data_IF_841247520414
#
_entry.id   IF_841247520414
#
_cell.length_a   1.000
_cell.length_b   1.000
_cell.length_c   1.000
_cell.angle_alpha   90.00
_cell.angle_beta   90.00
_cell.angle_gamma   90.00
#
_symmetry.space_group_name_H-M   'P 1'
#
loop_
_entity.id
_entity.type
_entity.pdbx_description
1 polymer ?
#
# COMPACT_ATOMS: atom_id res chain seq x y z
N UNK A 1 54.37 64.43 13.27
CA UNK A 1 54.42 63.83 13.03
C UNK A 1 52.97 62.92 13.11
N UNK A 2 52.63 62.00 12.65
CA UNK A 2 51.24 61.79 12.67
C UNK A 2 50.70 60.41 13.74
N UNK A 3 49.54 60.42 13.88
CA UNK A 3 48.59 59.65 14.50
C UNK A 3 47.01 59.66 13.92
N UNK A 4 47.11 58.95 12.71
CA UNK A 4 45.86 58.37 12.33
C UNK A 4 44.64 57.87 13.01
N UNK A 5 44.36 57.81 14.06
CA UNK A 5 43.06 56.42 14.48
C UNK A 5 42.73 55.93 13.64
N UNK A 6 42.48 54.31 13.25
CA UNK A 6 41.82 54.05 12.41
C UNK A 6 40.07 53.17 13.14
N UNK A 7 39.57 53.30 12.78
CA UNK A 7 38.50 52.69 13.33
C UNK A 7 38.04 51.29 12.35
N UNK A 8 38.17 50.28 13.19
CA UNK A 8 37.83 48.89 12.95
C UNK A 8 36.36 48.90 12.89
N UNK A 9 35.60 48.17 11.87
CA UNK A 9 34.22 48.74 11.32
C UNK A 9 34.21 47.06 11.50
N UNK A 10 33.71 46.24 12.91
CA UNK A 10 33.24 44.84 13.16
C UNK A 10 31.73 44.58 12.41
N UNK A 11 31.88 44.07 11.11
CA UNK A 11 30.88 43.37 10.37
C UNK A 11 30.36 41.88 10.73
N UNK A 12 29.54 42.61 12.20
CA UNK A 12 28.38 40.95 12.51
C UNK A 12 27.62 40.54 11.50
N UNK A 13 28.00 39.07 10.76
CA UNK A 13 27.17 38.64 9.80
C UNK A 13 26.57 37.73 10.87
N UNK A 14 25.15 38.02 10.96
CA UNK A 14 24.11 37.02 11.27
C UNK A 14 23.93 35.93 10.50
N UNK A 15 24.10 34.93 10.75
CA UNK A 15 23.67 34.01 9.90
C UNK A 15 22.07 33.22 10.32
N UNK A 16 21.14 33.75 9.78
CA UNK A 16 19.72 33.34 10.23
C UNK A 16 19.69 31.92 9.47
N UNK A 17 19.93 31.16 10.48
CA UNK A 17 19.89 29.73 10.58
C UNK A 17 18.26 29.39 10.22
N UNK A 18 17.81 29.69 8.71
CA UNK A 18 16.22 28.93 8.45
C UNK A 18 16.39 27.84 8.03
N UNK A 19 16.20 27.04 9.56
CA UNK A 19 15.54 25.62 9.59
C UNK A 19 14.49 25.66 8.53
N UNK A 20 14.68 25.15 7.49
CA UNK A 20 13.75 24.76 6.73
C UNK A 20 13.28 23.61 7.12
N UNK A 21 11.78 23.70 7.40
CA UNK A 21 11.52 21.96 7.76
C UNK A 21 10.88 21.38 6.23
N UNK A 22 11.75 20.79 6.22
CA UNK A 22 11.63 19.71 4.62
C UNK A 22 9.70 19.12 4.59
N UNK A 23 9.65 19.91 3.46
CA UNK A 23 8.41 19.79 3.20
C UNK A 23 7.75 18.47 2.77
N UNK A 24 7.17 17.71 3.67
CA UNK A 24 6.33 15.92 3.13
C UNK A 24 6.32 16.42 1.88
N UNK A 25 6.75 15.41 0.94
CA UNK A 25 5.97 15.98 -0.62
C UNK A 25 5.55 14.02 -0.77
N UNK A 26 4.99 13.19 0.16
CA UNK A 26 4.43 12.43 0.19
C UNK A 26 3.57 11.73 1.37
N UNK A 27 2.72 12.46 1.94
CA UNK A 27 2.00 12.35 3.13
C UNK A 27 1.07 11.49 2.84
N UNK A 28 1.12 10.39 3.85
CA UNK A 28 0.42 9.33 4.02
C UNK A 28 -0.78 9.32 4.60
N UNK A 29 -2.24 9.60 3.91
CA UNK A 29 -3.64 8.82 4.52
C UNK A 29 -3.21 7.90 5.16
N UNK A 30 -4.45 8.16 6.21
CA UNK A 30 -4.87 6.96 7.07
C UNK A 30 -5.77 6.18 6.66
N UNK A 31 -5.57 4.89 7.86
CA UNK A 31 -6.59 4.04 6.91
C UNK A 31 -8.07 4.38 6.95
N UNK A 32 -8.55 4.93 7.59
CA UNK A 32 -9.83 5.49 8.54
C UNK A 32 -10.02 4.13 9.32
N UNK A 33 -9.48 2.88 9.86
CA UNK A 33 -9.56 2.48 10.74
C UNK A 33 -10.04 2.37 12.15
N UNK A 34 -10.71 2.48 13.38
CA UNK A 34 -10.93 3.73 14.13
C UNK A 34 -11.53 1.96 15.19
N UNK A 35 -11.62 1.02 14.69
CA UNK A 35 -11.98 -0.59 15.93
C UNK A 35 -10.69 -1.46 16.40
N UNK A 36 -10.88 -1.95 17.02
CA UNK A 36 -10.11 -3.24 17.93
C UNK A 36 -10.98 -4.42 17.41
N UNK A 37 -9.40 -4.84 16.77
CA UNK A 37 -9.53 -6.71 17.10
C UNK A 37 -9.17 -7.56 17.23
N UNK A 38 -9.30 -9.08 18.11
CA UNK A 38 -9.00 -9.51 17.96
C UNK A 38 -8.39 -10.24 16.56
N UNK A 39 -8.48 -11.45 16.96
CA UNK A 39 -8.23 -13.08 15.81
C UNK A 39 -9.09 -12.88 14.88
N UNK A 40 -10.45 -12.49 15.59
CA UNK A 40 -11.61 -12.64 14.95
C UNK A 40 -12.90 -11.94 15.26
N UNK A 41 -12.61 -11.27 16.07
CA UNK A 41 -13.93 -10.40 16.33
C UNK A 41 -13.80 -8.59 16.90
N UNK A 42 -14.20 -8.45 16.76
CA UNK A 42 -14.11 -6.63 17.55
C UNK A 42 -14.16 -6.71 18.92
N UNK A 43 -12.98 -5.99 19.71
CA UNK A 43 -12.74 -5.73 21.16
C UNK A 43 -12.86 -4.50 21.12
N UNK A 44 -12.83 -3.97 22.31
CA UNK A 44 -12.81 -2.70 22.99
C UNK A 44 -11.18 -2.57 23.21
N UNK A 45 -10.61 -1.00 22.94
CA UNK A 45 -9.36 -0.18 23.08
C UNK A 45 -8.50 -1.24 24.14
N UNK A 46 -6.98 -1.89 23.51
CA UNK A 46 -6.41 -2.39 24.38
C UNK A 46 -5.22 -1.45 25.12
N UNK A 47 -5.47 -1.61 26.49
CA UNK A 47 -4.03 -0.99 27.42
C UNK A 47 -2.69 -1.11 26.75
N UNK A 48 -1.86 -0.25 26.91
CA UNK A 48 -0.23 -0.85 26.58
C UNK A 48 -0.54 -1.95 27.14
N UNK A 49 0.67 -2.75 26.52
CA UNK A 49 0.94 -4.24 26.95
C UNK A 49 -0.44 -5.24 27.18
N UNK A 50 -1.40 -4.93 27.06
CA UNK A 50 -2.24 -6.28 26.51
C UNK A 50 -2.52 -7.00 25.40
N UNK A 51 -2.93 -7.70 24.84
CA UNK A 51 -2.69 -8.54 23.72
C UNK A 51 -3.82 -7.88 22.71
N UNK A 52 -3.23 -7.16 21.36
CA UNK A 52 -3.43 -6.54 20.06
C UNK A 52 -3.30 -5.19 20.90
N UNK A 53 -2.31 -4.52 21.48
CA UNK A 53 -2.20 -3.38 21.19
C UNK A 53 -1.14 -3.33 20.31
N UNK A 54 -1.45 -2.32 20.13
CA UNK A 54 -0.67 -1.38 18.80
C UNK A 54 -1.02 -1.81 17.08
N UNK A 55 -2.30 -2.20 17.09
CA UNK A 55 -3.04 -2.16 15.93
C UNK A 55 -2.68 -0.94 15.16
N UNK A 56 -3.36 -0.86 13.78
CA UNK A 56 -3.81 0.36 12.90
C UNK A 56 -4.58 1.22 14.05
N UNK A 57 -6.35 1.54 14.67
CA UNK A 57 -6.56 1.89 15.04
C UNK A 57 -5.62 2.70 16.37
N UNK A 58 -4.74 2.19 16.74
CA UNK A 58 -3.73 2.84 18.10
C UNK A 58 -3.32 4.21 17.44
N UNK A 59 -2.76 4.12 16.61
CA UNK A 59 -2.63 5.47 16.07
C UNK A 59 -3.23 6.20 14.96
N UNK A 60 -3.37 7.54 15.23
CA UNK A 60 -3.89 8.23 13.93
C UNK A 60 -2.81 8.95 13.27
N UNK A 61 -2.74 8.92 12.31
CA UNK A 61 -2.78 9.61 10.65
C UNK A 61 -3.42 10.72 10.47
N UNK A 62 -2.84 11.20 8.83
CA UNK A 62 -3.37 12.06 7.97
C UNK A 62 -4.97 11.41 8.33
N UNK A 63 -6.20 11.91 8.76
CA UNK A 63 -7.42 11.36 8.46
C UNK A 63 -7.99 11.71 7.05
N UNK A 64 -8.59 10.64 5.99
CA UNK A 64 -9.15 11.28 4.53
C UNK A 64 -9.83 12.30 4.65
N UNK A 65 -9.40 13.53 3.65
CA UNK A 65 -9.74 14.47 3.77
C UNK A 65 -10.31 15.36 2.39
N UNK A 66 -11.51 15.07 2.04
CA UNK A 66 -12.06 15.51 0.47
C UNK A 66 -12.62 16.93 0.35
N UNK A 67 -12.51 17.22 -0.32
CA UNK A 67 -13.50 18.47 -1.16
C UNK A 67 -14.05 18.09 -2.41
N UNK A 68 -15.41 18.42 -2.36
CA UNK A 68 -16.23 18.17 -3.45
C UNK A 68 -16.32 19.71 -4.62
N UNK A 69 -15.72 19.73 -5.74
CA UNK A 69 -15.40 21.08 -6.02
C UNK A 69 -16.98 21.47 -6.94
N UNK A 70 -17.57 20.72 -7.05
CA UNK A 70 -18.73 20.59 -7.80
C UNK A 70 -18.84 20.74 -9.12
N UNK A 71 -18.29 20.66 -10.20
CA UNK A 71 -17.63 20.37 -11.48
C UNK A 71 -16.73 19.41 -11.99
N UNK A 72 -17.48 18.03 -10.96
CA UNK A 72 -16.81 16.73 -11.33
C UNK A 72 -15.71 16.33 -11.11
N UNK A 73 -14.69 16.89 -9.96
CA UNK A 73 -13.25 17.11 -9.47
C UNK A 73 -13.61 16.80 -8.11
N UNK A 74 -12.89 16.05 -7.44
CA UNK A 74 -12.55 15.61 -5.91
C UNK A 74 -11.23 16.60 -5.53
N UNK A 75 -11.07 17.36 -4.89
CA UNK A 75 -9.55 17.73 -4.14
C UNK A 75 -9.50 16.50 -2.99
N UNK A 76 -8.36 16.07 -2.59
CA UNK A 76 -7.41 15.57 -1.72
C UNK A 76 -6.61 16.39 -1.38
N UNK A 77 -7.13 16.82 0.24
CA UNK A 77 -6.45 17.68 1.00
C UNK A 77 -5.20 17.40 1.93
N UNK A 78 -5.39 15.91 1.87
CA UNK A 78 -4.19 15.46 2.47
C UNK A 78 -2.79 15.77 1.17
N UNK A 79 -3.06 14.74 0.23
CA UNK A 79 -2.20 13.82 -0.59
C UNK A 79 -1.88 15.53 -2.11
N UNK A 80 -2.96 16.59 -1.72
CA UNK A 80 -2.81 17.45 -3.06
C UNK A 80 -2.65 17.07 -4.08
N UNK A 81 -3.72 16.15 -4.31
CA UNK A 81 -4.07 15.22 -5.67
C UNK A 81 -5.57 16.04 -5.73
N UNK A 82 -5.56 15.93 -7.01
CA UNK A 82 -7.37 16.19 -7.37
C UNK A 82 -7.69 15.15 -8.29
N UNK A 83 -8.70 14.42 -8.08
CA UNK A 83 -9.74 13.11 -8.91
C UNK A 83 -10.65 13.54 -9.24
N UNK A 84 -10.90 12.79 -10.81
CA UNK A 84 -12.31 12.54 -11.38
C UNK A 84 -13.09 11.96 -10.25
N UNK A 85 -14.63 12.48 -10.23
CA UNK A 85 -15.34 11.62 -9.28
C UNK A 85 -15.99 10.31 -9.78
N UNK A 86 -15.93 10.41 -11.23
CA UNK A 86 -16.83 8.87 -11.65
C UNK A 86 -16.18 8.65 -12.71
N UNK A 87 -15.74 6.85 -12.66
CA UNK A 87 -15.34 6.13 -13.40
C UNK A 87 -15.36 6.22 -15.05
N UNK A 88 -17.04 6.91 -14.96
CA UNK A 88 -17.72 5.97 -16.26
C UNK A 88 -17.61 4.69 -16.73
N UNK A 89 -17.00 4.31 -17.75
CA UNK A 89 -17.35 2.71 -18.06
C UNK A 89 -15.69 2.01 -17.92
N UNK A 90 -16.01 0.80 -18.24
CA UNK A 90 -14.39 -0.17 -18.42
C UNK A 90 -13.73 0.32 -19.55
N UNK A 91 -12.38 0.63 -19.55
CA UNK A 91 -12.06 0.96 -20.42
C UNK A 91 -10.56 -0.44 -20.87
N UNK A 92 -10.53 -0.37 -22.06
CA UNK A 92 -8.95 -1.17 -22.21
C UNK A 92 -7.72 -0.03 -21.80
N UNK A 93 -6.66 -0.93 -21.26
CA UNK A 93 -5.59 0.04 -20.91
C UNK A 93 -5.22 1.02 -21.51
N UNK A 94 -4.77 1.26 -22.98
CA UNK A 94 -4.99 2.33 -23.81
C UNK A 94 -5.77 3.25 -23.43
N UNK A 95 -6.82 3.08 -23.90
CA UNK A 95 -8.05 3.83 -24.14
C UNK A 95 -7.82 4.68 -22.72
N UNK A 96 -7.48 4.43 -21.78
CA UNK A 96 -7.56 5.12 -20.31
C UNK A 96 -6.47 6.37 -20.47
N UNK A 97 -5.21 5.81 -20.71
CA UNK A 97 -4.37 7.41 -21.06
C UNK A 97 -4.78 7.85 -22.09
N UNK A 98 -5.43 7.65 -23.38
CA UNK A 98 -6.03 8.48 -23.90
C UNK A 98 -6.96 8.92 -23.50
N UNK A 99 -7.65 8.54 -22.85
CA UNK A 99 -9.35 9.22 -21.65
C UNK A 99 -8.41 10.49 -21.34
N UNK A 100 -7.48 10.63 -20.53
CA UNK A 100 -7.10 11.38 -19.69
C UNK A 100 -6.41 12.65 -20.15
N UNK A 101 -5.35 12.50 -21.32
CA UNK A 101 -4.72 12.95 -21.93
C UNK A 101 -5.49 14.26 -22.57
N UNK A 102 -6.92 13.85 -23.22
CA UNK A 102 -7.47 14.40 -23.88
C UNK A 102 -8.66 15.04 -23.06
N UNK A 103 -8.82 14.59 -21.83
CA UNK A 103 -9.65 15.34 -20.66
C UNK A 103 -9.60 17.08 -20.36
N UNK A 104 -10.99 17.41 -20.22
CA UNK A 104 -10.88 19.07 -20.01
C UNK A 104 -11.72 19.25 -18.45
N UNK A 105 -11.90 18.17 -17.97
CA UNK A 105 -12.62 17.73 -16.62
C UNK A 105 -12.28 19.10 -15.46
N UNK A 106 -13.47 19.17 -15.21
CA UNK A 106 -13.08 20.55 -14.16
C UNK A 106 -12.28 21.97 -14.66
N UNK A 107 -12.21 21.84 -16.13
CA UNK A 107 -11.64 22.95 -16.82
C UNK A 107 -9.79 23.10 -16.71
N UNK A 108 -9.42 21.61 -16.41
CA UNK A 108 -8.12 21.60 -16.18
C UNK A 108 -7.66 20.08 -17.17
N UNK A 109 -6.21 20.61 -18.15
CA UNK A 109 -5.56 19.52 -19.20
C UNK A 109 -4.92 18.92 -18.90
N UNK A 110 -4.04 19.22 -17.35
CA UNK A 110 -3.20 18.14 -16.91
C UNK A 110 -3.25 16.68 -16.24
N UNK A 111 -4.54 16.04 -16.63
CA UNK A 111 -5.08 14.95 -16.00
C UNK A 111 -4.20 13.45 -16.43
N UNK A 112 -4.15 12.55 -15.56
CA UNK A 112 -3.36 11.49 -16.23
C UNK A 112 -3.63 10.49 -15.51
N UNK A 113 -3.27 9.00 -15.99
CA UNK A 113 -3.96 7.91 -15.14
C UNK A 113 -3.31 7.53 -13.81
N UNK A 114 -3.34 7.23 -12.69
CA UNK A 114 -2.93 7.03 -11.44
C UNK A 114 -1.71 6.00 -11.12
N UNK A 115 -0.72 6.55 -10.44
CA UNK A 115 0.07 5.26 -10.20
C UNK A 115 -0.53 4.36 -9.05
N UNK A 116 0.10 3.43 -8.70
CA UNK A 116 -0.49 2.51 -8.08
C UNK A 116 -0.93 2.60 -6.61
N UNK A 117 0.48 3.63 -6.32
CA UNK A 117 0.22 4.65 -4.85
C UNK A 117 -0.43 5.70 -4.92
N UNK A 118 -0.55 5.92 -5.76
CA UNK A 118 -1.85 7.39 -5.78
C UNK A 118 -3.37 6.38 -5.74
N UNK A 119 -3.49 5.66 -6.05
CA UNK A 119 -4.78 5.03 -6.36
C UNK A 119 -5.39 4.39 -5.22
N UNK A 120 -4.29 3.66 -4.56
CA UNK A 120 -4.31 3.15 -3.21
C UNK A 120 -4.16 3.74 -1.82
N UNK A 121 -4.10 5.64 -2.24
CA UNK A 121 -4.09 6.23 -1.17
C UNK A 121 -6.05 6.35 -1.07
N UNK A 122 -6.61 6.29 -1.84
CA UNK A 122 -8.19 6.22 -1.85
C UNK A 122 -8.67 5.17 -0.95
N UNK A 123 -8.01 4.26 -0.84
CA UNK A 123 -8.31 3.22 -0.38
C UNK A 123 -9.05 2.99 1.48
N UNK A 124 -10.44 2.72 1.65
CA UNK A 124 -10.69 2.86 3.04
C UNK A 124 -11.00 1.91 4.00
N UNK A 125 -9.68 1.35 5.19
CA UNK A 125 -9.89 0.11 5.38
C UNK A 125 -11.22 -0.42 6.54
N UNK A 126 -12.04 0.28 6.69
CA UNK A 126 -13.42 0.59 6.98
C UNK A 126 -14.61 -0.45 6.31
N UNK A 127 -13.95 -0.46 4.67
CA UNK A 127 -14.90 -1.48 3.74
C UNK A 127 -14.90 -3.26 4.55
N UNK A 128 -16.34 -3.71 3.84
CA UNK A 128 -16.77 -4.99 3.84
C UNK A 128 -16.89 -5.45 2.73
N UNK A 129 -16.29 -6.75 2.48
CA UNK A 129 -17.10 -7.73 1.52
C UNK A 129 -17.46 -8.89 1.68
N UNK A 130 -18.12 -9.52 1.49
CA UNK A 130 -17.87 -11.26 1.86
C UNK A 130 -18.00 -11.83 0.53
N UNK A 131 -17.19 -12.82 -0.09
CA UNK A 131 -16.55 -13.39 -1.21
C UNK A 131 -16.76 -12.00 -2.46
N UNK A 132 -18.27 -12.57 -2.98
CA UNK A 132 -18.33 -12.15 -4.05
C UNK A 132 -19.15 -10.78 -4.10
N UNK A 133 -19.96 -10.46 -3.22
CA UNK A 133 -20.80 -9.32 -2.55
C UNK A 133 -20.05 -8.51 -1.45
N UNK A 134 -20.12 -6.88 -1.53
CA UNK A 134 -19.93 -5.90 -1.38
C UNK A 134 -20.96 -6.07 -0.03
N UNK A 135 -20.62 -5.57 0.84
CA UNK A 135 -21.52 -4.77 2.00
C UNK A 135 -21.05 -3.14 2.63
N UNK A 136 -19.71 -2.87 2.44
CA UNK A 136 -19.32 -1.43 2.30
C UNK A 136 -18.18 -1.21 1.59
N UNK A 137 -18.18 -0.44 0.75
CA UNK A 137 -17.21 -0.31 -0.06
C UNK A 137 -15.82 0.52 0.46
N UNK A 138 -14.60 -0.33 0.20
CA UNK A 138 -13.21 0.64 0.18
C UNK A 138 -13.17 1.65 0.03
N UNK A 139 -13.61 2.32 -0.35
CA UNK A 139 -13.68 4.05 -0.95
C UNK A 139 -14.59 5.03 -0.10
N UNK A 140 -14.34 6.24 -0.10
CA UNK A 140 -15.79 7.05 0.51
C UNK A 140 -16.73 7.46 -0.79
N UNK A 141 -17.58 6.95 -0.23
CA UNK A 141 -18.88 7.18 -1.59
C UNK A 141 -19.36 8.08 -1.63
N UNK A 142 -19.22 9.12 -0.28
CA UNK A 142 -19.68 10.48 -0.36
C UNK A 142 -19.26 11.44 -1.15
N UNK A 143 -17.88 11.19 -1.36
CA UNK A 143 -17.26 11.61 -2.86
C UNK A 143 -16.96 11.05 -3.63
N UNK A 144 -16.84 10.03 -4.22
CA UNK A 144 -16.38 9.05 -5.01
C UNK A 144 -17.54 8.06 -5.53
N UNK A 145 -17.69 8.43 -7.07
CA UNK A 145 -18.51 7.54 -7.72
C UNK A 145 -17.96 6.06 -7.93
N UNK A 146 -18.51 5.37 -6.86
CA UNK A 146 -17.73 4.07 -7.62
C UNK A 146 -18.62 2.49 -7.99
N UNK A 147 -18.12 2.49 -9.36
CA UNK A 147 -19.21 1.56 -9.44
C UNK A 147 -18.70 -0.02 -9.55
N UNK A 148 -19.96 -1.47 -9.54
CA UNK A 148 -19.78 -2.30 -8.73
C UNK A 148 -19.64 -3.06 -10.59
N UNK A 149 -19.22 -4.44 -10.19
CA UNK A 149 -19.29 -5.16 -11.80
C UNK A 149 -20.92 -5.49 -11.70
N UNK A 150 -21.35 -5.73 -13.43
CA UNK A 150 -22.48 -5.74 -13.90
C UNK A 150 -23.29 -7.49 -13.97
N UNK A 151 -23.98 -7.37 -12.64
CA UNK A 151 -24.32 -8.87 -12.49
C UNK A 151 -25.42 -8.86 -13.48
N UNK A 152 -25.96 -7.91 -14.22
CA UNK A 152 -27.18 -8.40 -15.53
C UNK A 152 -26.27 -9.55 -16.73
N UNK A 153 -25.00 -9.10 -16.92
CA UNK A 153 -24.34 -9.78 -17.72
C UNK A 153 -23.16 -11.01 -17.33
N UNK A 154 -23.36 -11.25 -16.08
CA UNK A 154 -23.14 -12.12 -15.29
C UNK A 154 -21.61 -12.12 -15.30
N UNK A 155 -21.02 -10.61 -15.03
CA UNK A 155 -20.28 -10.80 -13.34
C UNK A 155 -20.66 -9.96 -12.33
N UNK A 156 -19.24 -10.71 -11.05
CA UNK A 156 -19.68 -10.64 -10.17
C UNK A 156 -19.73 -8.96 -9.39
N UNK A 157 -20.32 -8.51 -8.44
CA UNK A 157 -19.75 -6.88 -8.06
C UNK A 157 -18.68 -6.67 -7.50
N UNK A 158 -17.59 -7.78 -7.05
CA UNK A 158 -15.91 -7.16 -7.16
C UNK A 158 -15.17 -7.29 -8.36
N UNK A 159 -15.84 -7.19 -9.47
CA UNK A 159 -15.52 -7.74 -11.02
C UNK A 159 -15.59 -5.93 -11.50
N UNK A 160 -15.10 -5.13 -10.74
CA UNK A 160 -15.04 -3.87 -10.88
C UNK A 160 -13.61 -2.78 -10.29
N UNK A 161 -12.14 -3.82 -11.02
CA UNK A 161 -10.93 -3.29 -10.81
C UNK A 161 -10.99 -1.82 -11.21
N UNK A 162 -10.53 -0.91 -11.02
CA UNK A 162 -9.88 -0.05 -11.06
C UNK A 162 -7.90 0.19 -11.77
N UNK A 163 -7.83 0.54 -13.38
CA UNK A 163 -6.46 0.36 -13.44
C UNK A 163 -5.61 1.51 -12.82
N UNK A 164 -4.25 1.24 -12.86
CA UNK A 164 -3.40 2.19 -12.54
C UNK A 164 -2.14 2.62 -13.51
N UNK A 165 -1.72 3.18 -13.61
CA UNK A 165 -0.32 3.07 -14.36
C UNK A 165 0.87 2.49 -14.51
N UNK A 166 0.55 1.28 -13.38
CA UNK A 166 1.88 0.92 -12.91
C UNK A 166 1.80 -0.53 -13.83
N UNK A 167 2.54 -0.91 -14.34
CA UNK A 167 2.58 -2.28 -15.16
C UNK A 167 3.40 -3.76 -13.92
N UNK A 168 3.16 -4.52 -13.88
CA UNK A 168 4.35 -5.23 -13.00
C UNK A 168 5.44 -5.60 -13.98
N UNK A 169 6.33 -5.63 -13.58
CA UNK A 169 7.54 -5.45 -14.27
C UNK A 169 7.89 -7.63 -14.71
N UNK A 170 7.13 -8.40 -14.00
CA UNK A 170 7.42 -9.84 -14.10
C UNK A 170 5.84 -10.49 -14.92
N UNK A 171 5.65 -11.52 -15.01
CA UNK A 171 4.39 -12.21 -15.58
C UNK A 171 4.03 -12.70 -14.42
N UNK A 172 2.65 -12.54 -14.61
CA UNK A 172 1.97 -13.78 -13.76
C UNK A 172 1.02 -14.94 -14.53
N UNK A 173 0.76 -15.75 -13.93
CA UNK A 173 -0.80 -16.78 -14.00
C UNK A 173 0.12 -17.74 -15.47
N UNK A 174 0.93 -17.85 -15.81
CA UNK A 174 2.00 -18.53 -16.98
C UNK A 174 2.14 -17.40 -17.83
N UNK A 175 2.54 -16.31 -18.10
CA UNK A 175 3.14 -15.45 -18.76
C UNK A 175 2.09 -14.45 -19.37
N UNK A 176 1.21 -14.16 -18.51
CA UNK A 176 0.45 -13.33 -18.60
C UNK A 176 0.77 -11.60 -18.21
N UNK A 177 1.05 -10.55 -19.12
CA UNK A 177 1.46 -9.05 -18.71
C UNK A 177 0.34 -8.58 -18.19
N UNK A 178 0.75 -8.33 -16.94
CA UNK A 178 -0.46 -7.76 -16.11
C UNK A 178 -0.16 -6.57 -15.44
N UNK A 179 -1.10 -5.80 -15.30
CA UNK A 179 -1.26 -4.26 -14.69
C UNK A 179 -1.79 -4.93 -13.34
N UNK A 180 -0.80 -3.68 -12.21
CA UNK A 180 -1.38 -3.31 -10.84
C UNK A 180 -2.52 -2.54 -11.03
N UNK A 181 -4.06 -3.12 -9.98
CA UNK A 181 -5.01 -2.55 -10.02
C UNK A 181 -5.27 -2.23 -8.40
N UNK A 182 -6.48 -1.43 -8.08
CA UNK A 182 -7.02 -1.39 -6.56
C UNK A 182 -8.30 -1.71 -6.74
N UNK A 183 -8.91 -2.94 -6.46
CA UNK A 183 -10.36 -2.98 -6.39
C UNK A 183 -11.14 -2.53 -5.03
N UNK A 184 -11.38 -1.61 -5.19
CA UNK A 184 -12.27 -0.80 -4.08
C UNK A 184 -13.79 -1.51 -3.35
N UNK A 185 -14.45 -2.75 -4.32
CA UNK A 185 -15.44 -3.32 -3.83
C UNK A 185 -14.76 -4.61 -2.76
N UNK A 186 -13.32 -4.80 -3.39
CA UNK A 186 -12.86 -5.89 -2.09
C UNK A 186 -11.52 -5.48 -1.45
N UNK A 187 -11.19 -4.41 -1.58
CA UNK A 187 -9.95 -4.06 -0.62
C UNK A 187 -8.59 -4.38 -1.05
N UNK A 188 -8.11 -4.47 -2.19
CA UNK A 188 -7.13 -5.09 -2.80
C UNK A 188 -6.29 -4.84 -3.68
N UNK A 189 -4.64 -5.02 -4.04
CA UNK A 189 -4.05 -4.68 -5.25
C UNK A 189 -3.56 -6.43 -5.47
N UNK A 190 -3.66 -6.63 -7.10
CA UNK A 190 -3.17 -7.44 -7.31
C UNK A 190 -2.99 -6.79 -9.00
N UNK A 191 -1.83 -7.96 -9.81
CA UNK A 191 -2.07 -8.10 -11.09
C UNK A 191 -2.69 -8.59 -12.02
N UNK A 192 -3.69 -7.74 -12.88
CA UNK A 192 -4.34 -8.04 -13.69
C UNK A 192 -4.60 -8.26 -15.12
N UNK A 193 -4.70 -9.38 -15.98
CA UNK A 193 -3.58 -9.19 -17.35
C UNK A 193 -4.83 -8.17 -17.97
N UNK A 194 -3.38 -7.55 -19.03
CA UNK A 194 -4.03 -6.71 -20.02
C UNK A 194 -5.02 -7.13 -21.09
N UNK A 195 -4.82 -8.61 -21.14
CA UNK A 195 -5.10 -9.56 -22.81
C UNK A 195 -5.87 -10.69 -21.93
N UNK A 196 -7.29 -10.97 -22.68
CA UNK A 196 -7.85 -11.87 -22.42
C UNK A 196 -7.13 -13.07 -22.66
N UNK A 197 -6.73 -14.31 -21.79
CA UNK A 197 -6.48 -15.72 -22.22
C UNK A 197 -6.47 -16.54 -23.92
N UNK A 198 -7.96 -16.69 -23.68
CA UNK A 198 -8.36 -17.08 -24.51
C UNK A 198 -8.50 -16.71 -25.94
N UNK A 199 -9.33 -15.11 -25.82
CA UNK A 199 -9.94 -14.21 -27.01
C UNK A 199 -8.16 -13.47 -27.31
N UNK A 200 -7.23 -13.42 -26.65
CA UNK A 200 -6.82 -12.58 -27.03
C UNK A 200 -6.58 -10.75 -26.83
N UNK A 201 -8.06 -10.58 -26.89
CA UNK A 201 -8.28 -9.31 -26.84
C UNK A 201 -8.16 -8.41 -25.83
N UNK A 202 -8.22 -7.44 -25.58
CA UNK A 202 -7.59 -6.34 -24.38
C UNK A 202 -8.99 -6.60 -23.35
N UNK A 203 -8.48 -6.71 -22.09
CA UNK A 203 -9.40 -6.68 -20.96
C UNK A 203 -9.68 -4.96 -20.87
N UNK A 204 -11.09 -4.90 -20.25
CA UNK A 204 -11.50 -3.80 -19.65
C UNK A 204 -11.87 -3.27 -18.09
N UNK A 205 -11.37 -2.89 -17.90
CA UNK A 205 -11.23 -2.36 -16.64
C UNK A 205 -11.64 -1.12 -16.44
N UNK A 206 -12.07 -0.07 -14.90
CA UNK A 206 -12.40 0.87 -14.53
C UNK A 206 -11.41 1.48 -14.27
N UNK A 207 -11.27 2.82 -14.44
CA UNK A 207 -10.37 3.73 -14.63
C UNK A 207 -10.71 5.31 -13.83
N UNK A 208 -9.93 6.00 -13.47
CA UNK A 208 -9.62 7.30 -12.35
C UNK A 208 -8.84 8.23 -13.01
N UNK A 209 -8.92 9.51 -13.50
CA UNK A 209 -8.15 10.39 -13.64
C UNK A 209 -7.60 11.00 -12.35
N UNK A 210 -6.17 11.42 -12.37
CA UNK A 210 -5.93 11.78 -11.16
C UNK A 210 -4.69 13.62 -11.32
N UNK A 211 -4.72 14.28 -10.80
CA UNK A 211 -4.04 15.58 -11.25
C UNK A 211 -3.08 15.92 -10.09
N UNK A 212 -2.40 17.06 -10.33
CA UNK A 212 -1.43 17.29 -8.81
C UNK A 212 -0.39 17.01 -7.92
N UNK A 213 -0.27 16.69 -7.15
CA UNK A 213 0.94 16.30 -6.66
C UNK A 213 2.08 15.24 -7.43
N UNK A 214 2.60 15.95 -8.11
CA UNK A 214 3.52 14.70 -8.88
C UNK A 214 4.97 14.22 -8.21
N UNK A 215 4.62 14.43 -6.87
CA UNK A 215 6.12 13.64 -5.73
C UNK A 215 4.93 12.70 -5.28
N UNK A 216 3.84 12.37 -5.17
CA UNK A 216 3.38 11.23 -4.30
C UNK A 216 3.75 9.91 -4.67
N UNK A 217 3.90 9.59 -3.68
CA UNK A 217 4.30 7.93 -4.26
C UNK A 217 5.96 7.73 -4.53
N UNK A 218 6.81 8.95 -4.17
CA UNK A 218 7.89 9.08 -4.51
C UNK A 218 8.94 9.02 -2.84
N UNK A 219 9.43 8.19 -2.91
CA UNK A 219 10.09 8.22 -1.31
C UNK A 219 11.95 9.03 -1.49
N UNK A 220 12.22 9.50 0.04
CA UNK A 220 13.62 9.74 -0.44
C UNK A 220 13.85 9.11 1.32
N UNK A 221 14.51 8.14 0.73
CA UNK A 221 15.31 7.09 1.91
C UNK A 221 16.63 7.17 2.13
N UNK A 222 17.11 7.93 3.41
CA UNK A 222 18.50 7.61 3.82
C UNK A 222 18.75 7.05 5.19
N UNK A 223 20.00 6.03 4.69
CA UNK A 223 20.77 5.02 5.49
C UNK A 223 21.11 5.46 6.94
N UNK A 224 20.39 5.95 7.68
CA UNK A 224 21.18 6.50 9.28
C UNK A 224 22.36 5.44 9.73
N UNK A 225 23.01 4.93 9.09
CA UNK A 225 24.21 3.93 9.24
C UNK A 225 23.92 3.22 10.90
N UNK A 226 22.98 3.17 11.30
CA UNK A 226 22.31 2.49 12.89
C UNK A 226 21.63 1.16 12.58
N UNK A 227 21.53 0.66 11.67
CA UNK A 227 19.94 -0.27 11.46
C UNK A 227 19.10 0.27 11.05
N UNK A 228 18.46 1.97 10.78
CA UNK A 228 16.92 2.34 10.59
C UNK A 228 17.82 3.23 9.27
N UNK A 229 16.41 3.38 8.15
CA UNK A 229 16.34 4.06 7.18
C UNK A 229 14.86 5.47 7.40
N UNK A 230 15.65 6.53 7.34
CA UNK A 230 14.81 7.64 7.13
C UNK A 230 14.02 7.62 5.94
N UNK A 231 12.72 7.87 5.37
CA UNK A 231 11.88 8.54 4.71
C UNK A 231 11.76 9.29 4.54
N UNK A 232 12.14 10.89 4.36
CA UNK A 232 11.71 12.52 4.40
C UNK A 232 10.65 12.58 3.73
N UNK A 233 10.44 11.77 2.48
CA UNK A 233 9.15 12.10 1.97
C UNK A 233 7.95 11.77 2.79
N UNK A 234 7.77 11.14 3.20
CA UNK A 234 6.66 10.34 4.27
C UNK A 234 6.88 11.08 5.76
N UNK A 235 7.96 11.72 6.50
CA UNK A 235 8.35 11.39 7.92
C UNK A 235 8.51 10.76 8.53
N UNK A 236 8.37 9.19 8.04
CA UNK A 236 8.46 7.94 8.48
C UNK A 236 10.00 7.30 8.56
N UNK A 237 10.43 6.87 10.00
CA UNK A 237 11.96 5.96 9.90
C UNK A 237 11.42 4.44 9.94
N UNK A 238 12.26 3.76 9.40
CA UNK A 238 12.08 2.11 9.44
C UNK A 238 12.93 1.58 9.59
N UNK A 239 12.67 0.17 10.23
CA UNK A 239 13.64 -0.73 10.56
C UNK A 239 14.31 -1.07 9.22
N UNK A 240 15.73 -1.09 9.23
CA UNK A 240 16.50 -1.11 8.01
C UNK A 240 16.10 -2.80 7.43
N UNK A 241 16.70 -3.77 8.36
CA UNK A 241 16.65 -4.98 8.35
C UNK A 241 15.82 -5.97 9.03
N UNK A 242 14.79 -6.84 8.22
CA UNK A 242 13.99 -7.59 9.07
C UNK A 242 14.39 -8.49 9.81
N UNK A 243 13.95 -9.55 11.24
CA UNK A 243 14.52 -9.97 12.10
C UNK A 243 14.57 -11.57 11.50
N UNK A 244 14.26 -11.85 10.49
CA UNK A 244 14.47 -13.15 9.98
C UNK A 244 13.27 -14.32 10.25
N UNK A 245 12.87 -13.39 10.82
CA UNK A 245 11.32 -14.45 11.60
C UNK A 245 10.28 -13.87 11.30
N UNK A 246 9.45 -15.32 11.03
CA UNK A 246 7.72 -15.07 10.95
C UNK A 246 7.26 -15.18 11.75
N UNK A 247 6.12 -14.33 12.55
CA UNK A 247 5.32 -14.55 13.24
C UNK A 247 3.55 -14.79 12.86
N UNK A 248 2.62 -14.92 13.84
CA UNK A 248 1.12 -14.34 13.57
C UNK A 248 0.85 -13.37 14.05
N UNK A 249 -0.26 -12.28 13.60
CA UNK A 249 -0.51 -10.89 13.47
C UNK A 249 -0.47 -10.43 15.18
N UNK A 250 -0.86 -10.90 16.19
CA UNK A 250 -0.59 -10.36 17.55
C UNK A 250 0.38 -10.40 17.42
N UNK A 251 1.97 -11.33 17.64
CA UNK A 251 3.33 -11.68 18.00
C UNK A 251 3.78 -10.58 17.09
N UNK A 252 3.44 -10.19 16.58
CA UNK A 252 3.97 -9.26 15.13
C UNK A 252 3.41 -7.48 15.76
N UNK A 253 2.41 -7.34 16.63
CA UNK A 253 2.28 -5.74 16.91
C UNK A 253 2.93 -6.32 18.15
N UNK A 254 3.26 -6.90 18.97
CA UNK A 254 3.63 -7.00 20.78
C UNK A 254 5.45 -7.08 20.15
N UNK A 255 5.88 -7.59 19.02
CA UNK A 255 7.01 -7.76 18.11
C UNK A 255 7.63 -5.93 18.36
N UNK A 256 6.65 -5.11 17.75
CA UNK A 256 6.63 -3.93 17.14
C UNK A 256 6.95 -2.93 18.61
N UNK A 257 5.91 -3.11 19.41
CA UNK A 257 5.74 -2.54 20.75
C UNK A 257 6.62 -2.32 21.44
N UNK A 258 7.92 -3.61 21.54
CA UNK A 258 8.65 -3.87 22.29
C UNK A 258 10.07 -3.73 21.79
N UNK A 259 10.55 -3.06 20.12
CA UNK A 259 11.19 -3.08 19.58
C UNK A 259 12.20 -2.07 20.33
N UNK A 260 13.68 -2.32 20.82
CA UNK A 260 14.26 -1.04 20.89
C UNK A 260 15.46 -1.04 19.93
N UNK A 261 15.37 -0.32 18.97
CA UNK A 261 16.62 0.41 17.90
C UNK A 261 16.57 1.69 17.26
N UNK A 262 18.28 2.01 17.57
CA UNK A 262 18.42 3.31 17.17
C UNK A 262 18.53 3.93 18.68
N UNK A 263 18.19 3.69 19.34
CA UNK A 263 18.21 4.51 20.50
C UNK A 263 16.06 5.15 20.92
N UNK A 264 15.70 4.04 19.86
CA UNK A 264 14.00 4.54 19.69
C UNK A 264 13.28 3.44 20.45
N UNK A 265 11.92 3.56 21.14
CA UNK A 265 11.39 2.60 21.54
C UNK A 265 9.72 2.65 21.34
N UNK A 266 9.80 3.64 20.57
CA UNK A 266 8.50 3.91 19.54
C UNK A 266 8.65 3.56 18.67
N UNK A 267 8.33 2.32 18.14
CA UNK A 267 8.39 1.56 17.04
C UNK A 267 6.84 0.55 17.05
N UNK A 268 6.56 0.78 15.78
CA UNK A 268 5.12 0.19 15.62
C UNK A 268 4.87 -0.64 14.43
N UNK A 269 3.95 -1.64 14.33
CA UNK A 269 3.83 -2.17 12.81
C UNK A 269 3.05 -1.43 12.00
N UNK A 270 3.70 -1.05 10.78
CA UNK A 270 2.78 -0.55 9.48
C UNK A 270 1.79 -0.65 9.35
N UNK A 271 0.55 0.39 9.05
CA UNK A 271 -0.50 0.04 8.37
C UNK A 271 -0.22 -0.05 7.18
N UNK A 272 -1.26 -0.61 6.60
CA UNK A 272 -1.88 -1.50 5.30
C UNK A 272 -0.53 -0.18 4.14
N UNK A 273 -1.58 0.93 4.39
CA UNK A 273 -0.78 2.40 3.22
C UNK A 273 0.83 2.44 3.89
N UNK A 274 1.16 2.67 5.30
CA UNK A 274 2.79 2.72 5.37
C UNK A 274 3.70 1.26 4.91
N UNK A 275 2.81 0.78 5.16
CA UNK A 275 3.76 -0.69 4.07
C UNK A 275 3.90 -0.71 3.09
N UNK A 276 2.55 -0.24 1.80
CA UNK A 276 2.35 -0.32 0.79
C UNK A 276 3.49 0.84 0.10
N UNK A 277 4.36 1.85 0.81
CA UNK A 277 4.72 2.90 0.27
C UNK A 277 5.73 2.73 0.06
N UNK A 278 6.44 1.48 0.86
CA UNK A 278 8.18 1.35 0.70
C UNK A 278 8.10 0.10 -0.57
N UNK A 279 7.40 0.05 -1.57
CA UNK A 279 6.93 -1.36 -2.05
C UNK A 279 7.30 -0.07 -3.54
N UNK A 280 9.16 -0.98 -4.29
CA UNK A 280 9.50 -0.90 -5.61
C UNK A 280 8.68 -1.46 -6.64
N UNK A 281 7.90 -1.14 -7.00
CA UNK A 281 6.69 -1.62 -8.47
C UNK A 281 7.45 -2.35 -9.22
N UNK A 282 9.18 -1.58 -9.80
CA UNK A 282 9.61 -1.82 -10.96
C UNK A 282 10.77 -2.72 -10.58
N UNK A 283 10.92 -3.64 -9.65
CA UNK A 283 11.43 -4.64 -9.18
C UNK A 283 10.57 -5.84 -8.38
N UNK A 284 11.06 -7.16 -8.90
CA UNK A 284 10.61 -8.52 -8.53
C UNK A 284 11.78 -9.30 -8.78
N UNK A 285 11.32 -10.84 -7.77
CA UNK A 285 12.35 -11.88 -8.44
C UNK A 285 12.44 -12.26 -9.39
N UNK A 286 11.58 -12.37 -10.52
CA UNK A 286 11.66 -12.76 -11.99
C UNK A 286 12.83 -11.31 -12.81
N UNK A 287 12.64 -10.61 -12.30
CA UNK A 287 13.39 -9.30 -13.34
C UNK A 287 14.21 -9.27 -12.93
N UNK A 288 14.71 -8.55 -11.49
CA UNK A 288 15.81 -8.18 -10.76
C UNK A 288 16.61 -8.54 -9.52
N UNK A 289 15.97 -10.79 -9.49
CA UNK A 289 16.44 -11.46 -8.37
C UNK A 289 16.45 -10.67 -7.32
N UNK A 290 15.51 -9.97 -7.03
CA UNK A 290 15.34 -9.42 -5.58
C UNK A 290 14.02 -8.92 -5.64
N UNK A 291 13.68 -8.68 -4.41
CA UNK A 291 12.34 -8.17 -3.42
C UNK A 291 11.79 -7.04 -4.06
N UNK A 292 10.55 -6.79 -4.20
CA UNK A 292 9.89 -5.61 -4.55
C UNK A 292 10.34 -4.14 -3.66
N UNK A 293 11.48 -3.95 -3.06
CA UNK A 293 11.22 -3.01 -1.65
C UNK A 293 12.83 -2.57 -2.59
N UNK A 294 13.01 -1.14 -1.90
CA UNK A 294 14.70 -0.18 -2.64
C UNK A 294 15.85 -1.62 -1.75
N UNK A 295 16.94 -0.95 -2.77
CA UNK A 295 17.97 -2.43 -1.90
C UNK A 295 18.66 -1.40 -0.95
N UNK A 296 18.25 -0.32 -0.39
CA UNK A 296 18.73 0.21 0.97
C UNK A 296 18.23 -0.83 1.97
N UNK A 297 16.76 -1.18 1.40
CA UNK A 297 16.61 -2.50 2.67
C UNK A 297 16.98 -4.07 2.46
N UNK A 298 17.33 -4.28 4.01
CA UNK A 298 17.83 -5.73 3.87
C UNK A 298 16.43 -6.50 4.01
N UNK A 299 16.10 -7.69 3.33
CA UNK A 299 15.02 -8.55 3.24
C UNK A 299 15.10 -9.69 3.13
N UNK A 300 15.07 -10.64 4.33
CA UNK A 300 15.24 -12.42 4.52
C UNK A 300 14.54 -13.21 3.21
N UNK A 301 15.23 -13.59 2.04
CA UNK A 301 15.10 -14.42 1.27
C UNK A 301 14.65 -15.88 2.47
N UNK A 302 13.30 -16.18 1.87
CA UNK A 302 12.77 -17.44 2.28
C UNK A 302 12.27 -18.77 0.91
N UNK A 303 12.98 -19.60 1.29
CA UNK A 303 12.38 -20.63 0.51
C UNK A 303 10.63 -20.98 0.19
N UNK A 304 10.03 -20.63 -1.29
CA UNK A 304 8.88 -21.44 -1.59
C UNK A 304 8.37 -22.35 -1.08
N UNK A 305 7.30 -22.73 -1.03
CA UNK A 305 6.71 -24.04 -0.86
C UNK A 305 6.67 -25.25 -1.33
N UNK A 306 7.80 -25.12 -2.49
CA UNK A 306 8.20 -26.09 -2.98
C UNK A 306 9.56 -26.43 -2.96
N UNK A 307 10.05 -25.62 -1.65
CA UNK A 307 11.17 -25.86 -1.43
C UNK A 307 12.26 -24.82 -1.98
N UNK A 308 12.07 -24.23 -2.94
CA UNK A 308 12.56 -23.45 -4.10
C UNK A 308 13.42 -21.67 -3.49
N UNK A 309 15.18 -21.49 -3.64
CA UNK A 309 15.58 -20.47 -3.30
C UNK A 309 15.04 -19.13 -4.32
N UNK A 310 15.03 -18.23 -3.80
CA UNK A 310 14.94 -17.08 -4.41
C UNK A 310 13.89 -16.04 -4.26
N UNK A 311 12.90 -16.42 -3.27
CA UNK A 311 11.32 -15.90 -3.01
C UNK A 311 11.83 -14.93 -1.58
N UNK A 312 10.71 -13.91 -1.30
CA UNK A 312 10.87 -13.55 -0.50
C UNK A 312 9.39 -13.38 0.48
N UNK A 313 9.53 -13.03 1.63
CA UNK A 313 8.26 -13.19 2.39
C UNK A 313 7.29 -12.13 2.33
N UNK A 314 5.95 -12.49 2.96
CA UNK A 314 4.83 -11.54 3.11
C UNK A 314 4.89 -10.83 4.31
N UNK A 315 4.76 -9.37 4.50
CA UNK A 315 4.84 -8.56 5.77
C UNK A 315 3.79 -8.25 6.25
N UNK A 316 3.28 -8.10 7.35
CA UNK A 316 2.27 -8.21 8.03
C UNK A 316 2.40 -6.44 8.10
N UNK A 317 0.91 -5.78 8.52
CA UNK A 317 0.00 -4.59 8.70
C UNK A 317 -0.29 -4.62 9.97
N UNK A 318 -0.47 -3.67 10.26
CA UNK A 318 -1.39 -3.49 12.10
C UNK A 318 -2.82 -3.36 11.24
N UNK A 319 -3.04 -3.95 10.02
CA UNK A 319 -4.88 -3.19 9.63
C UNK A 319 -5.36 -4.60 9.44
N UNK A 320 -6.97 -4.34 9.41
CA UNK A 320 -8.11 -6.06 9.67
C UNK A 320 -8.15 -5.40 8.23
N UNK A 321 -8.27 -6.51 7.35
CA UNK A 321 -9.17 -6.76 6.59
C UNK A 321 -10.70 -7.39 6.18
N UNK A 322 -11.66 -6.35 6.34
CA UNK A 322 -13.13 -6.81 6.95
C UNK A 322 -13.11 -7.96 5.54
N UNK A 323 -12.95 -9.23 5.52
CA UNK A 323 -13.53 -9.81 4.56
C UNK A 323 -14.15 -11.37 4.96
N UNK A 324 -15.66 -11.82 4.24
CA UNK A 324 -15.90 -13.14 4.30
C UNK A 324 -17.37 -13.04 5.60
N UNK A 325 -17.51 -14.87 5.93
CA UNK A 325 -17.98 -14.97 7.10
C UNK A 325 -18.03 -14.27 8.46
N UNK A 326 -17.02 -14.34 8.84
CA UNK A 326 -16.31 -13.72 10.26
C UNK A 326 -14.88 -12.69 9.33
N UNK A 327 -15.29 -11.67 9.43
CA UNK A 327 -14.77 -10.19 8.33
C UNK A 327 -13.78 -10.17 9.35
N UNK A 328 -13.71 -10.03 10.55
CA UNK A 328 -12.48 -9.51 11.06
C UNK A 328 -11.47 -10.43 11.79
N UNK A 329 -11.21 -11.76 10.65
CA UNK A 329 -10.22 -12.73 11.06
C UNK A 329 -8.74 -12.36 10.16
N UNK A 330 -8.85 -11.82 9.25
CA UNK A 330 -7.69 -11.44 8.59
C UNK A 330 -6.79 -10.13 8.72
N UNK A 331 -5.81 -10.35 8.22
CA UNK A 331 -4.77 -9.12 8.52
C UNK A 331 -4.48 -8.62 7.07
N UNK A 332 -3.98 -7.13 6.65
CA UNK A 332 -3.49 -6.84 5.56
C UNK A 332 -2.10 -7.18 5.55
N UNK A 333 -1.52 -7.96 4.46
CA UNK A 333 0.16 -8.38 4.31
C UNK A 333 0.35 -7.66 2.45
N UNK A 334 1.63 -7.35 2.63
CA UNK A 334 1.92 -6.88 1.25
C UNK A 334 3.18 -7.83 0.99
N UNK A 335 3.40 -8.57 -0.14
CA UNK A 335 4.10 -9.60 -0.48
C UNK A 335 5.36 -8.67 -1.35
N UNK A 336 6.56 -9.12 -0.81
CA UNK A 336 7.68 -8.14 -1.50
C UNK A 336 8.28 -9.35 -2.39
N UNK A 337 7.95 -10.62 -2.21
CA UNK A 337 7.93 -11.84 -3.16
C UNK A 337 6.93 -11.55 -4.25
N UNK A 338 7.20 -12.53 -4.56
CA UNK A 338 5.99 -12.99 -6.21
C UNK A 338 4.75 -13.22 -5.10
N UNK A 339 3.85 -12.88 -5.45
CA UNK A 339 2.37 -13.04 -4.85
C UNK A 339 1.70 -14.54 -5.52
N UNK A 340 2.28 -15.47 -4.87
CA UNK A 340 2.48 -17.03 -5.37
C UNK A 340 0.71 -17.51 -5.11
N UNK A 341 0.50 -18.37 -5.56
CA UNK A 341 -0.45 -18.94 -5.64
C UNK A 341 -0.31 -21.08 -6.75
N UNK A 342 -1.38 -21.57 -6.31
CA UNK A 342 -1.86 -23.12 -7.02
C UNK A 342 -2.58 -22.66 -8.14
N UNK A 343 -2.32 -22.91 -9.19
CA UNK A 343 -3.16 -23.12 -11.09
C UNK A 343 -2.79 -24.07 -10.98
N UNK A 344 -4.02 -25.06 -11.29
CA UNK A 344 -3.75 -26.47 -11.91
C UNK A 344 -2.80 -27.15 -11.43
N UNK A 345 -2.31 -27.48 -10.55
CA UNK A 345 -1.28 -27.93 -10.31
C UNK A 345 -0.01 -27.30 -9.82
N UNK A 346 0.54 -26.37 -10.30
CA UNK A 346 1.33 -26.00 -10.32
C UNK A 346 1.32 -24.68 -9.44
N UNK A 347 3.00 -24.30 -8.82
CA UNK A 347 3.01 -23.28 -8.29
C UNK A 347 3.40 -22.26 -8.91
N UNK A 348 3.30 -20.67 -8.95
CA UNK A 348 3.55 -19.62 -9.44
C UNK A 348 2.94 -18.56 -8.88
N UNK A 349 3.74 -17.47 -9.89
CA UNK A 349 3.22 -16.22 -9.39
C UNK A 349 1.78 -16.05 -9.60
N UNK A 350 0.75 -15.12 -9.05
CA UNK A 350 -0.95 -15.57 -9.69
C UNK A 350 -1.17 -13.71 -9.29
N UNK A 351 -0.56 -12.94 -8.22
CA UNK A 351 -1.06 -11.73 -8.43
C UNK A 351 0.31 -10.45 -8.61
N UNK A 352 1.63 -10.68 -8.79
CA UNK A 352 2.84 -10.06 -8.65
C UNK A 352 3.60 -9.35 -8.06
N UNK A 353 4.89 -9.40 -7.49
CA UNK A 353 5.29 -8.65 -6.39
C UNK A 353 5.30 -7.15 -6.09
N UNK A 354 4.50 -7.20 -5.33
CA UNK A 354 4.04 -6.00 -4.28
C UNK A 354 2.49 -5.78 -4.86
N UNK A 355 2.27 -7.03 -4.26
CA UNK A 355 0.59 -6.96 -4.33
C UNK A 355 0.23 -6.46 -2.90
N UNK A 356 -1.13 -6.49 -2.81
CA UNK A 356 -1.61 -6.53 -1.10
C UNK A 356 -2.84 -7.80 -0.88
N UNK A 357 -3.00 -8.27 0.19
CA UNK A 357 -3.52 -9.32 -0.12
C UNK A 357 -4.21 -9.87 1.68
N UNK A 358 -4.65 -10.49 2.16
CA UNK A 358 -4.66 -10.57 3.38
C UNK A 358 -4.82 -12.36 3.88
N UNK A 359 -3.88 -12.35 5.16
CA UNK A 359 -3.73 -13.95 5.91
C UNK A 359 -4.63 -14.36 7.22
N UNK A 360 -5.20 -15.32 7.51
CA UNK A 360 -5.71 -15.02 9.02
C UNK A 360 -4.38 -14.47 10.13
N UNK A 361 -5.17 -14.11 10.96
CA UNK A 361 -4.53 -13.08 11.64
C UNK A 361 -3.59 -14.13 12.66
N UNK A 362 -4.45 -15.78 12.72
CA UNK A 362 -4.06 -16.96 13.82
C UNK A 362 -4.13 -18.30 13.21
N UNK A 363 -3.71 -19.22 13.95
CA UNK A 363 -3.99 -20.56 13.43
C UNK A 363 -2.54 -21.40 13.43
N UNK A 364 -2.95 -22.83 13.41
CA UNK A 364 -1.93 -23.26 12.58
C UNK A 364 -1.79 -23.47 11.21
N UNK A 365 -0.37 -23.67 11.02
CA UNK A 365 -0.08 -23.71 9.50
C UNK A 365 -0.89 -24.53 8.93
N UNK A 366 -0.81 -26.27 9.21
CA UNK A 366 -1.53 -27.66 8.77
C UNK A 366 -2.59 -27.27 8.81
N UNK A 367 -3.50 -26.56 10.04
CA UNK A 367 -4.96 -26.09 10.10
C UNK A 367 -5.34 -25.49 8.55
N UNK A 368 -4.92 -24.74 8.07
CA UNK A 368 -5.30 -24.17 6.62
C UNK A 368 -4.87 -24.79 5.36
N UNK A 369 -4.86 -24.92 4.47
CA UNK A 369 -4.79 -25.66 3.03
C UNK A 369 -4.03 -24.58 2.62
N UNK A 370 -2.69 -25.16 1.91
CA UNK A 370 -1.24 -24.47 1.63
C UNK A 370 -1.67 -23.38 0.87
N UNK A 371 -2.96 -23.51 -0.02
CA UNK A 371 -3.69 -22.83 -1.53
C UNK A 371 -5.02 -22.36 -1.04
N UNK A 372 -5.65 -21.20 -1.22
CA UNK A 372 -6.83 -20.85 -1.00
C UNK A 372 -7.38 -19.60 -1.88
N UNK A 373 -8.64 -20.07 -2.29
CA UNK A 373 -9.68 -19.05 -3.55
C UNK A 373 -9.22 -19.78 -4.88
N UNK A 374 -9.73 -18.76 -6.11
CA UNK A 374 -10.23 -19.18 -7.36
C UNK A 374 -8.85 -19.09 -8.27
N UNK A 375 -6.98 -18.76 -7.40
CA UNK A 375 -6.22 -18.54 -8.02
C UNK A 375 -5.21 -19.42 -6.81
N UNK A 376 -5.72 -20.48 -5.98
CA UNK A 376 -4.68 -20.91 -4.84
C UNK A 376 -4.02 -20.15 -4.43
N UNK A 377 -4.02 -18.73 -3.84
CA UNK A 377 -3.06 -18.30 -3.10
C UNK A 377 -2.31 -19.09 -2.00
N UNK A 378 -1.02 -18.96 -1.56
CA UNK A 378 -0.51 -19.25 -0.67
C UNK A 378 -0.94 -18.61 0.31
N UNK A 379 -0.93 -18.99 1.62
CA UNK A 379 -1.60 -18.80 2.61
C UNK A 379 0.11 -19.29 3.93
N UNK A 380 0.10 -18.10 4.62
CA UNK A 380 1.82 -18.15 5.32
C UNK A 380 1.16 -18.26 6.61
N UNK A 381 0.12 -17.51 7.07
CA UNK A 381 -0.31 -17.50 8.47
C UNK A 381 0.12 -16.95 9.69
N UNK A 382 1.93 -17.29 8.94
CA UNK A 382 2.78 -16.61 9.73
C UNK A 382 4.00 -15.50 8.72
N UNK A 383 3.44 -13.94 9.08
CA UNK A 383 3.99 -13.41 8.21
C UNK A 383 4.86 -12.39 8.74
N UNK A 384 6.40 -12.07 8.04
CA UNK A 384 7.25 -11.02 8.38
C UNK A 384 7.01 -9.68 9.51
N UNK A 385 8.11 -9.12 9.70
CA UNK A 385 7.60 -7.89 10.23
C UNK A 385 8.66 -6.79 9.74
N UNK A 386 8.38 -5.30 9.78
CA UNK A 386 9.22 -4.75 9.33
C UNK A 386 8.57 -3.22 10.20
N UNK A 387 8.94 -2.72 11.56
CA UNK A 387 8.52 -1.82 12.24
C UNK A 387 8.58 -0.40 11.73
N UNK A 388 7.95 0.71 11.72
CA UNK A 388 7.81 1.85 11.21
C UNK A 388 8.05 2.82 12.56
N UNK A 389 8.57 4.08 12.39
CA UNK A 389 8.01 4.75 13.76
C UNK A 389 7.95 6.52 12.93
N UNK A 390 7.87 7.27 13.42
CA UNK A 390 7.52 9.02 12.74
C UNK A 390 8.79 9.61 13.33
N UNK A 391 9.29 10.26 12.28
CA UNK A 391 10.42 10.91 12.96
C UNK A 391 10.21 12.52 13.45
N UNK A 392 10.61 12.43 14.90
CA UNK A 392 10.36 13.62 15.33
C UNK A 392 11.39 14.48 14.98
N UNK A 393 10.91 15.90 14.50
CA UNK A 393 11.66 17.14 13.81
C UNK A 393 12.03 17.98 15.02
#
# INVERSE_FOLDING_TARGET
>A
MYKKRGFVTLSICLYMGYSAVAQITYPMVDTGVTEFYSDNYVISKPSIGDDFYGQDATYTGNQPSYTDNGDGTITDNVTGLMWEKDMGKKMTFEASFSKAEQSKLGGHSDWRVPTIKELYSLIQFTGQVKGAKSNILFIDTKYFNQSLGNTNIGEREIDAQTWSSTEYVGLTMRGDATIFGVNFIDGRIKGYPKFNKKSRAENTMYFRMVRGNTNYGKNNFIDNGDGTVSDYATGLMWQKADDGKSRNWEASLAYSESLELAGHTDWRLPNAKELQSIVDYSRSPQTTNSPAIDPIFSTTEIKDPEGNSGQYPFFWTSTTHLDGVNPASGAVYIAFGEGQGEMRGQLMDVHGAGCQRSDPKSGNKNQYPTYFGPQGDVRYVYNYVRSVRTIKL
#
